data_IF_763397357813
#
_entry.id   IF_763397357813
#
_cell.length_a   1.000
_cell.length_b   1.000
_cell.length_c   1.000
_cell.angle_alpha   90.00
_cell.angle_beta   90.00
_cell.angle_gamma   90.00
#
_symmetry.space_group_name_H-M   'P 1'
#
loop_
_entity.id
_entity.type
_entity.pdbx_description
1 polymer ?
#
# COMPACT_ATOMS: atom_id res chain seq x y z
N UNK A 1 16.82 -3.28 16.04
CA UNK A 1 16.75 -2.06 15.53
C UNK A 1 16.63 -2.81 13.69
N UNK A 2 15.23 -2.50 13.05
CA UNK A 2 14.82 -3.32 12.28
C UNK A 2 15.25 -2.40 11.14
N UNK A 3 15.51 -3.50 9.94
CA UNK A 3 15.65 -2.66 8.37
C UNK A 3 15.03 -1.84 7.93
N UNK A 4 13.74 -1.14 8.78
CA UNK A 4 13.20 0.26 8.50
C UNK A 4 13.50 1.28 9.48
N UNK A 5 14.03 0.80 10.68
CA UNK A 5 14.19 1.93 11.19
C UNK A 5 15.56 2.41 11.06
N UNK A 6 16.38 1.51 10.47
CA UNK A 6 17.87 2.09 10.09
C UNK A 6 17.56 2.57 8.97
N UNK A 7 16.69 2.15 7.73
CA UNK A 7 16.38 3.51 6.45
C UNK A 7 16.33 4.42 7.10
N UNK A 8 14.73 4.93 8.16
CA UNK A 8 14.56 6.31 8.02
C UNK A 8 15.92 6.95 9.24
N UNK A 9 16.58 6.01 9.71
CA UNK A 9 17.50 6.60 10.50
C UNK A 9 18.79 7.14 10.07
N UNK A 10 19.22 7.00 8.59
CA UNK A 10 20.21 7.36 7.57
C UNK A 10 19.42 8.08 6.55
N UNK A 11 18.42 8.04 6.09
CA UNK A 11 17.44 8.77 4.97
C UNK A 11 17.11 10.49 5.37
N UNK A 12 17.29 11.24 6.39
CA UNK A 12 16.86 11.94 6.83
C UNK A 12 17.53 13.46 6.08
N UNK A 13 17.99 13.26 5.22
CA UNK A 13 18.50 14.17 4.21
C UNK A 13 18.10 14.08 2.95
N UNK A 14 17.81 13.22 2.60
CA UNK A 14 17.16 12.66 1.17
C UNK A 14 15.55 13.09 1.41
N UNK A 15 15.01 12.61 2.37
CA UNK A 15 13.50 12.63 2.40
C UNK A 15 13.05 13.03 3.63
N UNK A 16 12.08 14.09 3.52
CA UNK A 16 11.09 14.16 4.28
C UNK A 16 10.62 13.26 5.24
N UNK A 17 10.31 12.72 6.47
CA UNK A 17 9.24 11.76 7.61
C UNK A 17 8.52 12.72 8.44
N UNK A 18 7.45 12.15 8.42
CA UNK A 18 6.91 13.03 9.67
C UNK A 18 6.13 11.35 10.35
N UNK A 19 6.63 11.57 12.00
CA UNK A 19 6.59 10.79 12.72
C UNK A 19 5.42 10.43 12.89
N UNK A 20 4.98 9.60 13.30
CA UNK A 20 3.16 9.17 13.54
C UNK A 20 2.73 9.89 15.35
N UNK A 21 2.25 11.46 15.29
CA UNK A 21 1.90 11.67 16.50
C UNK A 21 1.20 10.99 17.36
N UNK A 22 0.43 9.92 16.91
CA UNK A 22 -0.22 9.71 17.88
C UNK A 22 -0.65 8.36 17.11
N UNK A 23 -0.83 7.16 18.37
CA UNK A 23 -1.49 5.55 17.91
C UNK A 23 -2.98 5.84 17.74
N UNK A 24 -3.60 5.41 16.60
CA UNK A 24 -5.02 5.43 16.35
C UNK A 24 -5.51 4.01 16.46
N UNK A 25 -6.80 3.91 16.33
CA UNK A 25 -7.11 2.94 16.32
C UNK A 25 -6.75 1.94 14.74
N UNK A 26 -6.75 2.75 13.55
CA UNK A 26 -6.45 2.93 12.75
C UNK A 26 -4.88 1.53 12.73
N UNK A 27 -4.28 2.64 13.51
CA UNK A 27 -2.67 1.97 13.72
C UNK A 27 -2.68 0.17 13.78
N UNK A 28 -3.46 0.13 15.41
CA UNK A 28 -3.48 -1.08 16.04
C UNK A 28 -3.98 -1.94 15.70
N UNK A 29 -5.36 -2.03 15.13
CA UNK A 29 -6.05 -2.35 14.05
C UNK A 29 -5.78 -2.95 12.67
N UNK A 30 -4.93 -2.18 12.14
CA UNK A 30 -4.57 -2.06 10.54
C UNK A 30 -4.69 -3.47 9.95
N UNK A 31 -4.61 -4.33 10.27
CA UNK A 31 -4.53 -5.64 9.10
C UNK A 31 -6.07 -6.18 9.26
N UNK A 32 -6.87 -6.30 10.75
CA UNK A 32 -8.13 -6.34 11.09
C UNK A 32 -9.28 -5.49 10.03
N UNK A 33 -8.66 -4.06 10.18
CA UNK A 33 -9.59 -3.29 9.45
C UNK A 33 -9.85 -3.84 8.22
N UNK A 34 -8.95 -3.65 7.72
CA UNK A 34 -8.26 -4.18 5.83
C UNK A 34 -9.15 -5.04 6.01
N UNK A 35 -8.97 -6.16 6.35
CA UNK A 35 -9.44 -7.65 5.98
C UNK A 35 -11.38 -7.14 5.99
N UNK A 36 -11.79 -6.72 7.36
CA UNK A 36 -12.79 -6.83 7.59
C UNK A 36 -13.73 -5.40 7.01
N UNK A 37 -13.02 -4.13 6.85
CA UNK A 37 -13.97 -3.32 6.11
C UNK A 37 -13.92 -2.81 4.47
N UNK A 38 -12.81 -4.19 4.26
CA UNK A 38 -12.65 -3.41 2.55
C UNK A 38 -12.20 -5.08 2.23
N UNK A 39 -11.61 -5.93 2.22
CA UNK A 39 -11.35 -7.21 1.67
C UNK A 39 -12.86 -8.30 2.00
N UNK A 40 -12.92 -7.72 3.24
CA UNK A 40 -14.45 -9.10 3.34
C UNK A 40 -16.14 -8.75 2.66
N UNK A 41 -15.72 -7.43 1.72
CA UNK A 41 -16.71 -7.34 0.80
C UNK A 41 -16.41 -8.47 -0.40
N UNK A 42 -15.37 -8.44 -0.98
CA UNK A 42 -14.96 -8.88 -2.21
C UNK A 42 -14.30 -10.50 -1.90
N UNK A 43 -13.67 -10.89 -1.62
CA UNK A 43 -13.27 -12.37 -0.47
C UNK A 43 -13.96 -12.88 0.20
N UNK A 44 -13.73 -14.47 0.29
CA UNK A 44 -14.52 -15.54 1.73
C UNK A 44 -13.70 -15.23 2.70
N UNK A 45 -14.51 -15.34 3.79
CA UNK A 45 -13.87 -15.34 4.99
C UNK A 45 -12.26 -16.42 5.47
N UNK A 46 -12.80 -17.62 4.61
CA UNK A 46 -11.21 -18.60 3.97
C UNK A 46 -10.51 -18.08 3.78
N UNK A 47 -10.83 -17.23 2.45
CA UNK A 47 -9.44 -17.19 1.44
C UNK A 47 -8.76 -15.55 2.53
N UNK A 48 -9.86 -14.94 3.10
CA UNK A 48 -8.78 -13.77 3.61
C UNK A 48 -7.63 -13.96 4.81
N UNK A 49 -8.44 -15.27 5.73
CA UNK A 49 -8.04 -15.79 6.76
C UNK A 49 -6.49 -16.74 6.38
N UNK A 50 -6.21 -17.41 5.06
CA UNK A 50 -5.53 -18.35 4.42
C UNK A 50 -4.46 -17.32 3.87
N UNK A 51 -4.81 -15.88 3.27
CA UNK A 51 -3.96 -15.68 2.19
C UNK A 51 -3.38 -14.28 2.51
N UNK A 52 -4.88 -13.55 3.48
CA UNK A 52 -4.40 -11.67 3.41
C UNK A 52 -3.13 -11.70 4.91
N UNK A 53 -1.99 -11.54 4.60
CA UNK A 53 -1.43 -10.53 5.74
C UNK A 53 -0.65 -9.34 4.93
N UNK A 54 -0.74 -8.48 5.84
CA UNK A 54 0.45 -7.17 5.63
C UNK A 54 1.77 -7.55 5.74
N UNK A 55 2.57 -7.67 4.94
CA UNK A 55 3.85 -7.34 4.92
C UNK A 55 4.88 -6.78 6.59
N UNK A 56 5.59 -7.17 7.01
CA UNK A 56 5.95 -7.13 8.44
C UNK A 56 7.00 -5.35 8.30
N UNK A 57 7.56 -5.68 7.53
CA UNK A 57 8.12 -4.64 6.85
C UNK A 57 7.16 -2.93 7.15
N UNK A 58 6.47 -3.56 6.18
CA UNK A 58 5.15 -2.10 6.01
C UNK A 58 4.51 -2.30 7.24
N UNK A 59 3.95 -2.92 7.97
CA UNK A 59 3.60 -2.77 9.30
C UNK A 59 4.88 -2.08 10.33
N UNK A 60 5.75 -2.55 10.52
CA UNK A 60 6.98 -1.49 11.36
C UNK A 60 6.97 -0.09 10.41
N UNK A 61 6.56 0.02 9.51
CA UNK A 61 6.45 1.85 9.14
C UNK A 61 5.67 2.31 9.64
N UNK A 62 4.64 2.23 9.53
CA UNK A 62 3.35 2.43 9.73
C UNK A 62 2.79 2.67 11.18
N UNK A 63 3.37 2.27 12.30
CA UNK A 63 3.83 1.91 13.78
C UNK A 63 4.68 3.16 13.87
N UNK A 64 5.75 3.78 13.24
CA UNK A 64 6.86 4.96 13.27
C UNK A 64 6.71 6.28 12.76
N UNK A 65 5.79 6.45 11.85
CA UNK A 65 6.20 7.07 10.31
C UNK A 65 4.22 7.04 9.97
N UNK A 66 3.81 8.37 10.01
CA UNK A 66 2.87 8.71 9.48
C UNK A 66 2.62 8.60 7.90
N UNK A 67 4.11 9.67 7.13
CA UNK A 67 3.95 10.00 5.59
C UNK A 67 5.58 9.94 5.68
N UNK A 68 5.97 9.63 4.69
CA UNK A 68 7.45 9.83 4.08
C UNK A 68 7.36 10.13 2.67
N UNK A 69 8.49 11.18 2.26
CA UNK A 69 8.08 12.24 0.78
C UNK A 69 9.31 12.03 0.34
N UNK A 70 9.67 12.66 -0.82
CA UNK A 70 11.15 13.50 -1.64
C UNK A 70 10.20 14.46 -2.23
N UNK A 71 11.03 15.69 -1.82
CA UNK A 71 10.28 16.97 -2.56
C UNK A 71 11.01 16.74 -4.09
N UNK A 72 9.68 16.79 -4.90
CA UNK A 72 10.00 17.43 -6.62
C UNK A 72 10.54 18.58 -6.80
N UNK A 73 10.23 20.00 -6.04
CA UNK A 73 11.06 21.08 -5.79
C UNK A 73 10.27 22.29 -6.62
N UNK A 74 9.07 21.73 -6.42
CA UNK A 74 7.74 22.49 -6.84
C UNK A 74 6.97 22.56 -6.09
N UNK A 75 6.87 22.33 -4.92
CA UNK A 75 5.57 22.13 -3.40
C UNK A 75 4.80 20.73 -3.66
N UNK A 76 5.16 19.71 -4.38
CA UNK A 76 4.72 18.54 -4.31
C UNK A 76 6.06 17.51 -4.45
N UNK A 77 5.52 16.37 -3.59
CA UNK A 77 6.44 15.03 -3.53
C UNK A 77 6.10 14.43 -4.99
N UNK A 78 7.65 14.19 -5.43
CA UNK A 78 7.91 13.23 -6.83
C UNK A 78 7.60 11.43 -5.89
N UNK A 79 8.01 11.54 -4.69
CA UNK A 79 7.89 10.40 -4.51
C UNK A 79 7.22 10.18 -3.30
N UNK A 80 6.17 9.50 -2.77
CA UNK A 80 5.71 9.59 -1.15
C UNK A 80 5.37 8.15 -0.55
N UNK A 81 5.19 7.64 0.44
CA UNK A 81 4.84 6.61 1.07
C UNK A 81 4.15 6.83 2.51
N UNK A 82 2.61 6.45 2.30
CA UNK A 82 1.52 6.47 2.78
C UNK A 82 1.23 6.12 4.21
N UNK A 83 1.28 6.80 5.94
CA UNK A 83 0.91 6.17 6.74
C UNK A 83 -0.23 5.25 6.88
N UNK A 84 -1.02 4.80 8.01
CA UNK A 84 -1.88 4.00 8.01
C UNK A 84 -2.91 4.57 7.63
N UNK A 85 -3.22 5.38 8.29
CA UNK A 85 -4.85 6.30 8.06
C UNK A 85 -5.31 6.15 6.36
N UNK A 86 -4.11 7.11 5.53
CA UNK A 86 -4.05 7.55 4.50
C UNK A 86 -4.42 6.18 3.61
N UNK A 87 -3.25 5.27 3.71
CA UNK A 87 -3.30 4.15 3.15
C UNK A 87 -4.68 3.20 3.03
N UNK A 88 -5.22 3.36 4.21
CA UNK A 88 -6.49 2.77 4.28
C UNK A 88 -7.57 3.56 3.49
N UNK A 89 -7.60 5.06 3.90
CA UNK A 89 -8.60 5.50 2.70
C UNK A 89 -8.38 5.33 1.70
N UNK A 90 -7.38 5.24 0.66
CA UNK A 90 -6.72 5.62 -0.38
C UNK A 90 -7.46 3.92 -0.54
N UNK A 91 -6.53 3.04 -0.27
CA UNK A 91 -6.96 1.24 -0.39
C UNK A 91 -8.77 1.12 -0.65
N UNK A 92 -9.21 1.93 0.08
CA UNK A 92 -11.16 1.96 0.36
C UNK A 92 -11.55 2.69 -1.29
N UNK A 93 -11.20 2.96 -1.25
CA UNK A 93 -11.32 3.86 -2.92
C UNK A 93 -10.83 3.38 -3.36
N UNK A 94 -10.29 3.23 -3.89
CA UNK A 94 -9.43 2.02 -4.81
C UNK A 94 -10.16 0.47 -5.03
N UNK A 95 -10.64 0.37 -3.99
CA UNK A 95 -11.86 -1.17 -3.96
C UNK A 95 -12.96 -0.62 -4.28
N UNK A 96 -13.67 0.19 -4.03
CA UNK A 96 -15.03 1.07 -4.68
C UNK A 96 -15.09 1.15 -5.86
N UNK A 97 -14.20 1.08 -6.53
CA UNK A 97 -14.17 1.27 -8.26
C UNK A 97 -14.45 -0.12 -8.68
N UNK A 98 -13.97 -1.35 -8.17
CA UNK A 98 -14.76 -2.62 -8.52
C UNK A 98 -16.17 -2.56 -7.77
N UNK A 99 -16.87 -2.24 -8.92
CA UNK A 99 -18.43 -2.28 -9.07
C UNK A 99 -19.07 -3.67 -9.54
N UNK A 100 -20.09 -4.31 -9.37
CA UNK A 100 -21.21 -5.25 -9.28
C UNK A 100 -22.18 -4.60 -10.43
N UNK A 101 -21.55 -3.63 -11.39
CA UNK A 101 -21.87 -3.77 -12.92
C UNK A 101 -22.31 -4.21 -13.85
N UNK A 102 -23.25 -5.64 -13.48
CA UNK A 102 -24.04 -6.95 -14.79
C UNK A 102 -24.10 -5.79 -16.18
N UNK A 103 -24.55 -4.58 -16.14
CA UNK A 103 -24.48 -3.51 -17.48
C UNK A 103 -23.54 -3.12 -18.65
N UNK A 104 -22.10 -2.63 -17.70
CA UNK A 104 -21.13 -2.04 -18.46
C UNK A 104 -19.80 -3.32 -18.36
N UNK A 105 -20.19 -4.77 -17.88
CA UNK A 105 -18.76 -5.53 -17.59
C UNK A 105 -17.74 -4.93 -16.76
N UNK A 106 -18.05 -4.13 -15.69
CA UNK A 106 -16.82 -3.89 -14.67
C UNK A 106 -16.53 -5.22 -13.97
N UNK A 107 -15.41 -5.75 -13.69
CA UNK A 107 -14.61 -5.95 -13.01
C UNK A 107 -15.14 -6.86 -11.75
N UNK A 108 -16.10 -8.06 -11.97
CA UNK A 108 -16.58 -8.51 -10.55
C UNK A 108 -15.74 -8.52 -9.65
N UNK A 109 -14.25 -9.05 -9.64
CA UNK A 109 -13.56 -9.33 -7.91
C UNK A 109 -12.45 -8.90 -8.38
N UNK A 110 -11.75 -8.23 -7.32
CA UNK A 110 -10.36 -7.78 -7.20
C UNK A 110 -9.47 -9.20 -7.44
N UNK A 111 -8.44 -8.90 -8.03
CA UNK A 111 -7.27 -9.80 -8.76
C UNK A 111 -7.00 -10.35 -7.72
N UNK A 112 -6.52 -9.95 -6.44
CA UNK A 112 -6.16 -10.17 -5.22
C UNK A 112 -6.17 -9.38 -4.26
N UNK A 113 -5.64 -9.46 -3.08
CA UNK A 113 -5.53 -8.45 -1.99
C UNK A 113 -4.19 -7.49 -1.70
N UNK A 114 -3.91 -6.53 -2.10
CA UNK A 114 -3.35 -4.98 -2.49
C UNK A 114 -4.23 -4.02 -1.51
N UNK A 115 -2.92 -3.12 -1.18
CA UNK A 115 -3.03 -1.83 -0.22
C UNK A 115 -2.43 -1.10 -0.98
N UNK A 116 -3.07 0.08 -1.13
CA UNK A 116 -2.15 1.46 -1.87
C UNK A 116 -1.43 2.46 -0.71
N UNK A 117 0.12 1.99 -1.62
CA UNK A 117 0.75 2.73 -0.20
C UNK A 117 1.75 3.77 -0.62
N UNK A 118 1.69 4.13 -1.41
CA UNK A 118 2.31 5.84 -2.31
C UNK A 118 2.11 5.91 -3.48
N UNK A 119 3.45 6.63 -4.02
CA UNK A 119 2.85 6.77 -5.57
C UNK A 119 4.95 7.55 -6.01
N UNK A 120 4.85 7.81 -7.39
CA UNK A 120 5.69 8.39 -8.19
C UNK A 120 5.08 9.94 -8.94
N UNK A 121 4.58 10.80 -8.71
CA UNK A 121 4.29 11.74 -9.48
C UNK A 121 2.44 11.20 -9.39
N UNK A 122 1.60 12.20 -10.53
CA UNK A 122 0.16 12.37 -10.18
C UNK A 122 -0.18 11.00 -10.94
N UNK A 123 0.55 10.29 -11.12
CA UNK A 123 0.12 9.02 -12.46
C UNK A 123 0.43 7.81 -11.94
N UNK A 124 1.62 7.82 -11.46
CA UNK A 124 1.85 6.75 -10.71
C UNK A 124 1.68 6.29 -8.62
N UNK A 125 0.99 5.09 -8.61
CA UNK A 125 0.31 4.93 -7.25
C UNK A 125 1.29 3.32 -7.61
N UNK A 126 1.53 3.21 -5.85
CA UNK A 126 2.17 2.02 -5.25
C UNK A 126 1.22 1.30 -4.29
N UNK A 127 0.78 0.09 -5.38
CA UNK A 127 -0.09 -1.44 -4.47
C UNK A 127 0.82 -2.38 -3.87
N UNK A 128 0.72 -2.50 -2.44
CA UNK A 128 1.55 -3.49 -1.82
C UNK A 128 0.88 -4.79 -2.10
N UNK A 129 1.23 -5.83 -2.48
CA UNK A 129 0.47 -7.29 -2.16
C UNK A 129 0.44 -7.63 -0.57
N UNK A 130 -0.50 -8.25 -0.24
CA UNK A 130 -0.83 -8.74 0.83
C UNK A 130 -1.14 -9.77 1.20
N UNK A 131 -1.29 -10.25 -0.64
CA UNK A 131 -2.14 -11.79 -0.40
C UNK A 131 -0.47 -12.82 -0.96
N UNK A 132 -0.68 -13.77 0.00
CA UNK A 132 0.07 -15.21 -0.02
C UNK A 132 0.07 -15.76 -1.05
N UNK A 133 -1.04 -15.67 -1.73
CA UNK A 133 -1.47 -16.61 -3.45
C UNK A 133 -0.80 -15.96 -4.30
N UNK A 134 -0.52 -14.80 -4.29
CA UNK A 134 0.01 -13.40 -5.24
C UNK A 134 1.09 -12.56 -5.14
N UNK A 135 2.21 -13.44 -5.39
CA UNK A 135 3.63 -12.17 -4.77
C UNK A 135 3.69 -11.23 -3.76
N UNK A 136 3.48 -11.92 -2.42
CA UNK A 136 2.89 -11.33 -1.11
C UNK A 136 4.83 -10.80 -1.11
N UNK A 137 4.04 -9.33 -0.65
CA UNK A 137 5.68 -8.45 -0.46
C UNK A 137 6.07 -7.41 -0.94
N UNK A 138 5.55 -7.92 -2.54
CA UNK A 138 6.22 -7.68 -4.26
C UNK A 138 4.83 -6.32 -4.37
N UNK A 139 5.69 -5.02 -4.68
CA UNK A 139 5.19 -3.74 -4.90
C UNK A 139 4.93 -3.23 -6.37
N UNK A 140 3.89 -3.02 -6.52
CA UNK A 140 3.66 -2.65 -7.94
C UNK A 140 2.79 -1.51 -8.31
N UNK A 141 3.61 -0.60 -9.66
CA UNK A 141 3.72 0.56 -10.02
C UNK A 141 2.72 0.70 -10.85
N UNK A 142 1.04 1.41 -10.64
CA UNK A 142 0.49 1.46 -11.90
C UNK A 142 0.39 2.99 -12.22
N UNK A 143 0.08 3.14 -13.61
CA UNK A 143 -0.31 4.21 -14.42
C UNK A 143 -1.49 4.23 -14.86
N UNK A 144 -2.05 5.70 -14.21
CA UNK A 144 -3.19 5.75 -14.61
C UNK A 144 -4.20 4.89 -13.73
N UNK A 145 -4.20 4.61 -12.56
CA UNK A 145 -4.84 4.24 -11.33
C UNK A 145 -5.77 2.92 -12.04
N UNK A 146 -5.39 2.01 -12.00
CA UNK A 146 -6.20 0.82 -12.23
C UNK A 146 -5.80 -0.31 -11.16
N UNK A 147 -6.08 -1.03 -10.13
CA UNK A 147 -5.85 -2.16 -9.50
C UNK A 147 -6.10 -3.39 -10.25
N UNK A 148 -7.27 -3.18 -10.95
CA UNK A 148 -7.62 -4.12 -11.54
C UNK A 148 -7.03 -4.45 -12.99
N UNK A 149 -6.34 -3.85 -13.49
CA UNK A 149 -4.89 -4.30 -14.61
C UNK A 149 -4.04 -4.91 -13.79
N UNK A 150 -3.63 -5.16 -12.71
CA UNK A 150 -2.70 -5.50 -11.95
C UNK A 150 -2.17 -6.86 -12.50
N UNK A 151 -1.44 -7.12 -13.16
CA UNK A 151 -0.54 -8.73 -13.98
C UNK A 151 0.67 -9.02 -13.21
N UNK A 152 1.46 -10.23 -13.38
CA UNK A 152 2.91 -10.39 -12.59
C UNK A 152 3.71 -9.60 -13.00
N UNK A 153 3.48 -9.26 -14.10
CA UNK A 153 4.73 -8.42 -15.02
C UNK A 153 5.12 -7.00 -14.47
N UNK A 154 4.04 -6.65 -14.06
CA UNK A 154 4.15 -5.56 -13.17
C UNK A 154 4.68 -5.14 -11.62
N UNK A 155 5.14 -5.85 -11.54
CA UNK A 155 6.09 -5.99 -10.44
C UNK A 155 7.11 -5.10 -10.59
N UNK A 156 7.10 -4.49 -9.80
CA UNK A 156 8.90 -3.03 -9.90
C UNK A 156 9.44 -3.34 -8.66
N UNK A 157 8.65 -3.35 -7.40
CA UNK A 157 10.01 -3.91 -7.02
C UNK A 157 9.42 -5.40 -6.01
N UNK A 158 10.56 -6.17 -5.47
CA UNK A 158 10.31 -7.01 -5.09
C UNK A 158 9.73 -7.08 -3.21
N UNK A 159 10.40 -6.16 -2.56
CA UNK A 159 9.35 -5.46 -1.36
C UNK A 159 9.29 -4.46 -1.06
N UNK A 160 8.91 -4.25 -0.02
CA UNK A 160 8.44 -2.61 0.45
C UNK A 160 10.08 -2.51 0.99
N UNK A 161 10.98 -3.02 1.19
CA UNK A 161 12.30 -2.70 1.62
C UNK A 161 13.03 -2.35 0.34
N UNK A 162 12.50 -2.88 -0.76
CA UNK A 162 13.42 -2.75 -2.03
C UNK A 162 12.71 -1.04 -2.90
N UNK A 163 11.36 -1.05 -2.67
CA UNK A 163 11.03 -0.20 -2.89
C UNK A 163 11.45 1.44 -2.16
N UNK A 164 12.25 1.10 -0.69
CA UNK A 164 12.69 2.20 -0.24
C UNK A 164 14.17 2.50 -0.34
N UNK A 165 14.45 1.43 -0.80
CA UNK A 165 15.80 1.51 -1.24
C UNK A 165 16.40 1.67 -2.75
N UNK A 166 15.08 1.58 -3.40
CA UNK A 166 15.84 1.90 -4.72
C UNK A 166 14.83 3.18 -5.23
N UNK A 167 13.26 3.64 -4.57
CA UNK A 167 12.78 4.39 -5.09
C UNK A 167 13.44 5.65 -4.42
N UNK A 168 14.60 5.50 -3.76
CA UNK A 168 15.67 6.63 -3.16
C UNK A 168 16.69 7.30 -4.13
#
# INVERSE_FOLDING_TARGET
>A
MSNVENFLDHTYHTYRVEALEKVTETVLNFEQRLSEDIFGKYFSVEEIKQRFVVPPDYLQFIRGASFLARDAGDGYPWFWVLGAEDTYKYTKSAYEEFTEDEEYHQLTKPPFMAIEIGGWSDKHVFFLSCDKAHHWGAVYDCHDSFMYDLGPYDISYESFLDLLQRGA
#
